data_IF_109986605836
#
_entry.id   IF_109986605836
#
_cell.length_a   1.000
_cell.length_b   1.000
_cell.length_c   1.000
_cell.angle_alpha   90.00
_cell.angle_beta   90.00
_cell.angle_gamma   90.00
#
_symmetry.space_group_name_H-M   'P 1'
#
loop_
_entity.id
_entity.type
_entity.pdbx_description
1 polymer ?
#
# COMPACT_ATOMS: atom_id res chain seq x y z
N UNK A 1 8.65 -11.64 -2.06
CA UNK A 1 7.27 -11.47 -1.21
C UNK A 1 6.85 -12.52 -0.81
N UNK A 2 6.55 -11.83 0.90
CA UNK A 2 5.45 -13.32 1.26
C UNK A 2 4.55 -13.02 1.38
N UNK A 3 3.54 -14.15 1.39
CA UNK A 3 1.78 -13.97 0.99
C UNK A 3 1.11 -14.42 2.73
N UNK A 4 0.50 -13.48 3.07
CA UNK A 4 -0.55 -13.84 3.76
C UNK A 4 -2.59 -13.87 3.13
N UNK A 5 -2.97 -14.46 3.42
CA UNK A 5 -4.61 -14.60 3.64
C UNK A 5 -5.31 -14.75 4.83
N UNK A 6 -6.32 -13.03 4.45
CA UNK A 6 -7.16 -12.98 5.79
C UNK A 6 -8.47 -13.24 4.87
N UNK A 7 -9.50 -13.75 5.84
CA UNK A 7 -10.64 -14.27 5.81
C UNK A 7 -11.20 -14.13 6.43
N UNK A 8 -12.06 -12.32 6.51
CA UNK A 8 -12.61 -11.83 6.81
C UNK A 8 -14.36 -11.99 7.16
N UNK A 9 -14.90 -11.87 7.84
CA UNK A 9 -16.52 -12.12 7.75
C UNK A 9 -17.86 -10.98 8.23
N UNK A 10 -17.22 -9.79 8.01
CA UNK A 10 -17.88 -8.45 8.17
C UNK A 10 -16.64 -7.15 7.23
N UNK A 11 -16.12 -7.74 6.66
CA UNK A 11 -15.50 -6.21 5.82
C UNK A 11 -16.10 -6.01 4.67
N UNK A 12 -16.51 -4.72 4.45
CA UNK A 12 -17.25 -3.88 3.12
C UNK A 12 -16.28 -3.14 2.86
N UNK A 13 -15.31 -2.27 3.32
CA UNK A 13 -14.47 -1.27 2.74
C UNK A 13 -13.36 -1.81 2.27
N UNK A 14 -12.45 -0.89 1.67
CA UNK A 14 -11.38 -0.87 1.21
C UNK A 14 -10.08 -0.49 2.98
N UNK A 15 -10.75 0.58 3.55
CA UNK A 15 -10.45 1.03 4.79
C UNK A 15 -10.01 -0.06 6.04
N UNK A 16 -11.07 -0.67 5.81
CA UNK A 16 -11.31 -1.97 6.89
C UNK A 16 -10.59 -2.47 6.50
N UNK A 17 -10.07 -3.01 5.38
CA UNK A 17 -9.38 -4.27 4.72
C UNK A 17 -7.89 -3.73 4.69
N UNK A 18 -7.63 -2.81 4.39
CA UNK A 18 -6.43 -1.75 4.47
C UNK A 18 -6.02 -1.92 5.93
N UNK A 19 -6.76 -1.65 6.64
CA UNK A 19 -6.53 -1.53 8.50
C UNK A 19 -5.90 -2.77 8.84
N UNK A 20 -6.95 -4.36 9.05
CA UNK A 20 -6.59 -5.55 9.06
C UNK A 20 -5.35 -5.86 7.93
N UNK A 21 -5.28 -6.02 6.73
CA UNK A 21 -4.17 -5.98 5.91
C UNK A 21 -2.40 -5.40 6.86
N UNK A 22 -2.76 -3.98 7.46
CA UNK A 22 -1.62 -3.71 8.34
C UNK A 22 -1.55 -3.97 9.44
N UNK A 23 -2.50 -4.54 10.51
CA UNK A 23 -2.56 -5.20 11.68
C UNK A 23 -1.68 -6.46 10.81
N UNK A 24 -1.89 -7.39 10.04
CA UNK A 24 -1.36 -8.43 9.92
C UNK A 24 0.30 -8.34 9.58
N UNK A 25 0.58 -7.50 8.82
CA UNK A 25 1.89 -7.38 8.66
C UNK A 25 3.11 -6.36 9.67
N UNK A 26 2.23 -5.98 10.43
CA UNK A 26 2.76 -5.29 12.22
C UNK A 26 3.45 -6.70 12.90
N UNK A 27 2.35 -7.63 12.72
CA UNK A 27 3.25 -8.69 13.95
C UNK A 27 4.47 -9.44 12.77
N UNK A 28 4.89 -8.96 12.10
CA UNK A 28 6.02 -9.69 11.85
C UNK A 28 6.94 -8.75 11.67
N UNK A 29 7.48 -8.06 12.56
CA UNK A 29 8.24 -7.12 13.12
C UNK A 29 9.04 -6.04 12.12
N UNK A 30 8.98 -4.71 12.75
CA UNK A 30 10.15 -3.96 11.96
C UNK A 30 8.69 -3.18 10.97
N UNK A 31 8.74 -1.88 10.53
CA UNK A 31 8.18 -1.13 10.03
C UNK A 31 7.64 -1.66 8.54
N UNK A 32 6.36 -1.10 8.00
CA UNK A 32 5.72 -1.77 7.00
C UNK A 32 5.29 -0.71 6.57
N UNK A 33 5.52 0.17 5.01
CA UNK A 33 5.12 0.60 4.14
C UNK A 33 4.04 0.34 2.99
N UNK A 34 2.38 0.94 2.82
CA UNK A 34 2.03 0.18 1.80
C UNK A 34 2.20 1.10 0.19
N UNK A 35 2.79 0.12 -0.42
CA UNK A 35 3.65 -0.14 -1.87
C UNK A 35 2.28 0.32 -2.91
N UNK A 36 1.25 -0.73 -2.87
CA UNK A 36 0.23 -0.70 -3.61
C UNK A 36 -0.99 -1.40 -3.42
N UNK A 37 -2.85 -1.17 -3.61
CA UNK A 37 -3.36 -1.93 -2.95
C UNK A 37 -4.37 -2.05 -4.59
N UNK A 38 -5.39 -3.04 -4.44
CA UNK A 38 -6.00 -3.17 -5.86
C UNK A 38 -7.98 -3.83 -4.95
N UNK A 39 -8.53 -2.93 -5.29
CA UNK A 39 -10.17 -3.49 -5.28
C UNK A 39 -10.27 -3.98 -6.15
N UNK A 40 -10.89 -5.22 -6.24
CA UNK A 40 -11.56 -6.50 -7.34
C UNK A 40 -13.04 -5.59 -7.94
N UNK A 41 -13.93 -5.46 -6.57
CA UNK A 41 -14.56 -5.15 -6.43
C UNK A 41 -15.23 -3.67 -7.28
N UNK A 42 -14.53 -2.85 -7.16
CA UNK A 42 -14.10 -1.62 -7.63
C UNK A 42 -13.25 -1.98 -9.15
N UNK A 43 -12.24 -2.36 -9.55
CA UNK A 43 -11.93 -2.52 -10.65
C UNK A 43 -10.50 -1.31 -10.07
N UNK A 44 -10.33 -0.65 -8.97
CA UNK A 44 -9.55 0.32 -8.35
C UNK A 44 -8.12 -0.31 -7.77
N UNK A 45 -7.16 1.06 -8.31
CA UNK A 45 -6.26 0.55 -7.07
C UNK A 45 -5.34 1.73 -6.99
N UNK A 46 -4.49 1.43 -6.57
CA UNK A 46 -3.06 1.98 -6.32
C UNK A 46 -1.68 2.22 -6.12
N UNK A 47 -0.62 2.26 -7.06
CA UNK A 47 -0.75 3.90 -7.40
C UNK A 47 -1.59 4.50 -8.90
N UNK A 48 -2.28 5.34 -8.45
CA UNK A 48 -3.10 5.46 -9.50
C UNK A 48 -2.44 6.14 -10.91
N UNK A 49 -1.47 7.09 -10.51
CA UNK A 49 -0.85 8.01 -11.43
C UNK A 49 0.41 6.95 -12.44
N UNK A 50 0.26 5.61 -12.14
CA UNK A 50 0.89 4.68 -13.09
C UNK A 50 0.02 3.30 -13.80
N UNK A 51 -0.93 3.31 -12.82
CA UNK A 51 -1.99 2.32 -12.84
C UNK A 51 -3.77 2.76 -13.47
N UNK A 52 -3.64 4.14 -13.69
CA UNK A 52 -4.99 4.74 -14.08
C UNK A 52 -5.80 3.95 -15.07
N UNK A 53 -5.66 3.00 -15.82
CA UNK A 53 -6.51 1.86 -16.51
C UNK A 53 -5.90 0.64 -16.80
N UNK A 54 -5.33 0.05 -15.50
CA UNK A 54 -5.05 -1.31 -16.28
C UNK A 54 -5.59 -2.27 -14.68
N UNK A 55 -5.78 -3.38 -15.02
CA UNK A 55 -6.47 -4.35 -14.37
C UNK A 55 -5.45 -4.43 -13.22
N UNK A 56 -5.91 -5.69 -12.15
CA UNK A 56 -5.37 -6.40 -10.92
C UNK A 56 -4.11 -6.34 -11.16
N UNK A 57 -3.54 -6.48 -12.55
CA UNK A 57 -2.01 -6.90 -12.83
C UNK A 57 -1.35 -5.62 -12.31
N UNK A 58 -1.40 -4.66 -12.73
CA UNK A 58 -0.35 -3.26 -12.95
C UNK A 58 -0.11 -3.05 -11.29
N UNK A 59 -0.97 -3.05 -10.46
CA UNK A 59 -0.78 -2.65 -9.01
C UNK A 59 0.44 -4.10 -8.41
N UNK A 60 -0.21 -4.99 -8.60
CA UNK A 60 0.80 -6.08 -8.70
C UNK A 60 2.70 -5.90 -9.18
N UNK A 61 2.41 -5.58 -10.41
CA UNK A 61 3.63 -5.80 -11.40
C UNK A 61 4.29 -4.69 -10.63
N UNK A 62 3.81 -3.13 -10.41
CA UNK A 62 4.03 -2.45 -9.43
C UNK A 62 4.92 -2.91 -8.40
N UNK A 63 4.15 -3.76 -7.30
CA UNK A 63 5.06 -4.29 -6.17
C UNK A 63 5.69 -5.20 -6.14
N UNK A 64 5.82 -5.87 -7.38
CA UNK A 64 7.02 -6.67 -7.48
C UNK A 64 8.21 -6.30 -7.98
N UNK A 65 7.99 -4.92 -8.99
CA UNK A 65 9.58 -3.97 -9.16
C UNK A 65 10.21 -3.19 -8.46
N UNK A 66 9.08 -2.81 -7.26
CA UNK A 66 9.45 -2.26 -6.22
C UNK A 66 9.51 -3.02 -5.30
N UNK A 67 10.32 -4.48 -4.82
CA UNK A 67 10.62 -5.72 -4.38
C UNK A 67 9.65 -5.94 -3.14
N UNK A 68 8.12 -5.44 -3.00
CA UNK A 68 6.96 -5.60 -1.97
C UNK A 68 7.61 -7.04 -1.04
N UNK A 69 8.10 -6.77 0.10
CA UNK A 69 8.51 -8.07 0.79
C UNK A 69 7.18 -8.72 1.37
N UNK A 70 5.86 -7.87 1.37
CA UNK A 70 4.74 -8.84 1.83
C UNK A 70 3.17 -8.66 0.99
N UNK A 71 2.80 -9.40 0.41
CA UNK A 71 0.77 -9.51 0.07
C UNK A 71 0.08 -9.78 1.04
N UNK A 72 -0.94 -9.09 0.89
CA UNK A 72 -1.82 -9.28 1.73
C UNK A 72 -3.37 -9.64 0.73
N UNK A 73 -3.89 -10.34 1.10
CA UNK A 73 -4.80 -10.89 0.21
C UNK A 73 -6.46 -11.30 1.36
N UNK A 74 -7.07 -10.40 0.91
CA UNK A 74 -8.37 -10.70 1.99
C UNK A 74 -9.60 -10.81 0.95
N UNK A 75 -10.25 -11.92 1.58
CA UNK A 75 -11.43 -12.67 0.85
C UNK A 75 -11.12 -12.94 -0.37
N UNK A 76 -10.41 -14.49 -0.75
CA UNK A 76 -10.02 -14.21 -1.41
C UNK A 76 -9.72 -13.42 -2.98
N UNK A 77 -8.90 -12.34 -2.50
CA UNK A 77 -8.42 -11.33 -3.60
C UNK A 77 -9.48 -11.06 -3.95
N UNK A 78 -10.27 -10.08 -3.18
CA UNK A 78 -10.94 -9.09 -3.22
C UNK A 78 -10.74 -8.18 -2.71
N UNK A 79 -10.06 -7.65 -2.16
CA UNK A 79 -8.73 -6.89 -1.95
C UNK A 79 -7.61 -7.78 -1.92
N UNK A 80 -6.50 -6.56 -2.13
CA UNK A 80 -5.05 -7.46 -2.54
C UNK A 80 -3.83 -5.55 -2.14
N UNK A 81 -3.11 -5.80 -0.89
CA UNK A 81 -2.27 -5.07 -0.16
C UNK A 81 -1.09 -5.64 -0.37
N UNK A 82 0.01 -4.79 -1.12
CA UNK A 82 1.43 -4.97 -0.85
C UNK A 82 2.04 -3.87 -0.26
N UNK A 83 3.11 -4.81 0.52
CA UNK A 83 4.03 -3.76 1.65
C UNK A 83 5.25 -4.33 1.52
N UNK A 84 6.39 -3.26 1.19
CA UNK A 84 7.47 -2.75 1.55
C UNK A 84 8.16 -2.73 3.32
N UNK A 85 9.09 -3.52 3.39
CA UNK A 85 9.86 -3.65 4.47
C UNK A 85 10.67 -1.57 5.16
N UNK A 86 10.01 -1.24 5.89
CA UNK A 86 10.51 0.18 5.85
C UNK A 86 12.10 -0.24 6.65
N UNK A 87 13.91 -0.01 6.35
CA UNK A 87 14.41 -0.29 6.97
C UNK A 87 15.25 0.73 8.24
N UNK A 88 15.19 0.06 9.32
CA UNK A 88 14.98 0.83 10.60
C UNK A 88 15.75 2.37 10.70
N UNK A 89 16.94 2.76 10.26
CA UNK A 89 17.57 3.41 10.01
C UNK A 89 16.58 4.75 9.39
N UNK A 90 15.62 4.40 8.34
CA UNK A 90 14.50 5.43 7.48
C UNK A 90 13.66 6.29 8.48
N UNK A 91 13.51 5.45 9.58
CA UNK A 91 12.52 6.21 11.17
C UNK A 91 13.13 7.36 11.63
N UNK A 92 14.37 7.69 11.23
CA UNK A 92 15.31 8.83 11.89
C UNK A 92 14.66 9.88 10.37
N UNK A 93 14.36 9.56 9.99
CA UNK A 93 13.30 10.54 8.73
C UNK A 93 12.42 11.05 9.47
N UNK A 94 12.21 12.30 9.88
CA UNK A 94 11.03 13.19 10.09
C UNK A 94 10.20 12.68 9.32
N UNK A 95 8.84 12.54 9.93
CA UNK A 95 7.14 12.56 9.10
C UNK A 95 7.12 13.55 7.60
N UNK A 96 7.64 14.34 7.58
CA UNK A 96 8.59 15.16 6.08
C UNK A 96 9.24 14.82 5.21
N UNK A 97 9.81 14.05 5.22
CA UNK A 97 11.21 13.33 4.68
C UNK A 97 10.32 11.83 3.89
N UNK A 98 9.46 11.14 3.65
CA UNK A 98 9.11 10.23 3.18
C UNK A 98 9.05 10.31 1.37
N UNK A 99 8.51 11.68 1.57
CA UNK A 99 8.86 11.94 -0.06
C UNK A 99 9.91 11.88 -1.06
N UNK A 100 11.22 11.41 -0.12
CA UNK A 100 12.08 11.48 -1.03
C UNK A 100 13.17 9.70 -0.85
N UNK A 101 12.18 8.70 -1.33
CA UNK A 101 12.68 7.90 -1.31
C UNK A 101 12.35 7.15 -3.12
N UNK A 102 11.50 8.02 -3.38
CA UNK A 102 10.85 7.68 -5.04
C UNK A 102 11.11 9.40 -5.38
N UNK A 103 12.70 9.32 -5.88
CA UNK A 103 12.77 10.51 -6.80
C UNK A 103 12.65 10.81 -8.03
N UNK A 104 11.64 10.29 -8.51
CA UNK A 104 10.87 10.50 -9.83
C UNK A 104 9.53 10.69 -9.69
N UNK A 105 8.99 11.39 -8.91
CA UNK A 105 7.57 11.65 -9.08
C UNK A 105 7.35 13.17 -8.40
N UNK A 106 7.32 14.32 -9.39
CA UNK A 106 7.51 15.19 -9.72
C UNK A 106 6.39 15.47 -8.87
N UNK A 107 6.81 16.24 -7.59
CA UNK A 107 6.32 17.06 -6.52
C UNK A 107 5.40 18.20 -7.51
N UNK A 108 4.09 18.24 -7.55
CA UNK A 108 3.16 18.61 -7.66
C UNK A 108 1.87 18.83 -6.34
N UNK A 109 2.08 19.57 -5.34
CA UNK A 109 0.84 20.20 -4.21
C UNK A 109 -0.05 19.23 -3.76
N UNK A 110 0.52 18.82 -2.79
CA UNK A 110 -0.33 18.85 -1.38
C UNK A 110 0.19 19.79 -0.90
N UNK A 111 0.05 21.21 -0.57
CA UNK A 111 -0.04 22.36 -0.11
C UNK A 111 -0.91 22.39 0.94
N UNK A 112 -1.14 22.64 2.25
CA UNK A 112 -1.64 22.75 3.52
C UNK A 112 -2.08 24.29 2.73
N UNK A 113 -3.41 24.62 3.50
CA UNK A 113 -3.81 24.76 5.09
C UNK A 113 -4.83 25.28 4.84
N UNK A 114 -5.93 25.27 6.44
CA UNK A 114 -6.69 25.59 7.35
C UNK A 114 -7.06 27.02 7.40
N UNK A 115 -7.88 27.34 7.40
CA UNK A 115 -8.17 28.98 7.62
C UNK A 115 -9.96 29.73 7.81
N UNK A 116 -10.65 29.74 8.93
CA UNK A 116 -11.08 31.38 9.41
C UNK A 116 -12.53 31.20 8.30
#
# INVERSE_FOLDING_TARGET
>A
MKNIELVLKDITSLEDAEKEARNAVSEFGGHFSLLSWYDKARGTGAPQEVCSQENWKCPRDYAEHHEADVRVAVNGDAYEFYFIKVPADAETLEADEVGSIHADVPKQAFDNVQGG
#
